data_IF_802435983506
#
_entry.id   IF_802435983506
#
_cell.length_a   1.000
_cell.length_b   1.000
_cell.length_c   1.000
_cell.angle_alpha   90.00
_cell.angle_beta   90.00
_cell.angle_gamma   90.00
#
_symmetry.space_group_name_H-M   'P 1'
#
loop_
_entity.id
_entity.type
_entity.pdbx_description
1 polymer ?
#
# COMPACT_ATOMS: atom_id res chain seq x y z
N UNK A 1 24.16 13.75 16.48
CA UNK A 1 23.26 13.69 16.57
C UNK A 1 23.17 12.45 16.79
N UNK A 2 22.41 12.97 16.72
CA UNK A 2 21.84 12.29 16.89
C UNK A 2 21.45 10.83 16.04
N UNK A 3 21.12 10.01 16.24
CA UNK A 3 21.09 9.24 15.26
C UNK A 3 19.62 9.20 14.71
N UNK A 4 19.34 9.91 14.02
CA UNK A 4 18.33 9.96 13.50
C UNK A 4 17.44 8.63 13.15
N UNK A 5 16.55 7.72 13.13
CA UNK A 5 15.95 6.88 12.84
C UNK A 5 15.31 6.86 11.39
N UNK A 6 15.26 6.03 11.07
CA UNK A 6 15.05 5.61 9.60
C UNK A 6 13.76 6.43 9.66
N UNK A 7 13.21 6.70 8.39
CA UNK A 7 11.46 7.36 8.50
C UNK A 7 11.25 5.87 7.81
N UNK A 8 10.13 5.76 8.64
CA UNK A 8 8.74 5.04 8.26
C UNK A 8 7.80 5.01 7.46
N UNK A 9 8.18 4.45 6.42
CA UNK A 9 7.01 4.43 5.08
C UNK A 9 5.77 3.43 4.87
N UNK A 10 4.79 3.86 4.91
CA UNK A 10 3.25 3.07 5.04
C UNK A 10 3.29 3.05 3.30
N UNK A 11 3.13 1.82 2.70
CA UNK A 11 2.92 1.34 0.99
C UNK A 11 2.04 1.01 1.31
N UNK A 12 0.82 1.67 0.83
CA UNK A 12 -0.36 0.87 0.40
C UNK A 12 -1.15 0.72 -0.94
N UNK A 13 -1.05 -0.43 -1.02
CA UNK A 13 -1.67 -0.85 -2.03
C UNK A 13 -2.43 -2.26 -2.83
N UNK A 14 -2.59 -2.42 -3.54
CA UNK A 14 -3.40 -3.60 -3.93
C UNK A 14 -3.34 -4.52 -5.32
N UNK A 15 -3.82 -4.12 -6.08
CA UNK A 15 -3.44 -4.62 -7.35
C UNK A 15 -2.42 -4.20 -8.33
N UNK A 16 -2.09 -2.63 -7.59
CA UNK A 16 -0.73 -2.32 -8.09
C UNK A 16 0.37 -2.01 -6.92
N UNK A 17 0.44 -3.34 -6.21
CA UNK A 17 1.89 -3.42 -5.41
C UNK A 17 2.79 -3.87 -6.40
N UNK A 18 2.71 -3.97 -7.79
CA UNK A 18 4.05 -5.21 -7.93
C UNK A 18 4.25 -4.03 -9.41
N UNK A 19 3.10 -3.40 -9.60
CA UNK A 19 3.61 -2.29 -10.92
C UNK A 19 5.21 -1.12 -11.19
N UNK A 20 5.41 -1.08 -11.72
CA UNK A 20 6.69 0.09 -12.53
C UNK A 20 6.45 1.08 -11.62
N UNK A 21 5.36 1.47 -11.74
CA UNK A 21 5.28 2.89 -11.06
C UNK A 21 5.71 2.91 -9.64
N UNK A 22 4.47 2.15 -9.58
CA UNK A 22 5.09 1.62 -7.33
C UNK A 22 6.43 1.48 -7.82
N UNK A 23 7.16 0.77 -7.81
CA UNK A 23 8.43 0.08 -7.70
C UNK A 23 9.38 1.74 -7.78
N UNK A 24 9.15 1.94 -9.05
CA UNK A 24 9.93 3.32 -9.17
C UNK A 24 9.74 4.38 -7.87
N UNK A 25 8.47 4.83 -7.73
CA UNK A 25 8.02 5.45 -6.51
C UNK A 25 9.23 5.23 -5.06
N UNK A 26 9.18 3.77 -5.04
CA UNK A 26 9.97 3.42 -3.66
C UNK A 26 11.18 3.54 -4.14
N UNK A 27 11.98 3.21 -5.26
CA UNK A 27 13.16 3.42 -5.58
C UNK A 27 13.82 4.89 -5.19
N UNK A 28 12.77 5.82 -5.94
CA UNK A 28 13.12 7.00 -5.54
C UNK A 28 13.06 7.58 -4.28
N UNK A 29 12.24 7.31 -3.55
CA UNK A 29 12.25 7.66 -1.86
C UNK A 29 13.01 6.63 -1.35
N UNK A 30 13.44 5.98 -1.56
CA UNK A 30 14.90 5.24 -0.91
C UNK A 30 16.05 6.12 -1.02
N UNK A 31 16.09 6.52 -2.36
CA UNK A 31 17.46 7.50 -2.76
C UNK A 31 17.65 8.32 -1.74
N UNK A 32 16.57 9.09 -0.88
CA UNK A 32 16.31 9.97 -0.43
C UNK A 32 16.75 10.02 1.08
N UNK A 33 17.30 9.02 1.30
CA UNK A 33 17.58 9.13 2.62
C UNK A 33 17.19 7.98 3.54
N UNK A 34 17.52 7.47 4.34
CA UNK A 34 17.10 6.39 5.26
C UNK A 34 15.94 6.07 5.57
N UNK A 35 15.21 4.85 5.05
CA UNK A 35 13.59 4.65 5.51
C UNK A 35 13.58 3.30 6.01
N UNK A 36 12.24 2.55 6.11
CA UNK A 36 11.87 1.36 6.08
C UNK A 36 10.48 1.12 5.15
N UNK A 37 10.58 0.42 5.13
CA UNK A 37 9.01 0.58 4.60
C UNK A 37 8.40 -0.88 4.52
N UNK A 38 6.87 -0.71 4.62
CA UNK A 38 5.82 -1.41 5.15
C UNK A 38 4.77 -1.48 4.17
N UNK A 39 4.40 -2.82 3.82
CA UNK A 39 3.37 -2.50 2.27
C UNK A 39 2.39 -3.15 2.99
N UNK A 40 1.12 -2.24 3.06
CA UNK A 40 -0.46 -2.48 3.35
C UNK A 40 -0.89 -2.79 2.66
N UNK A 41 -1.47 -4.36 1.99
CA UNK A 41 -3.07 -4.63 1.24
C UNK A 41 -3.92 -4.93 2.42
N UNK A 42 -5.09 -3.82 1.60
CA UNK A 42 -6.35 -4.12 2.46
C UNK A 42 -6.92 -5.92 1.63
N UNK A 43 -7.68 -6.42 2.75
CA UNK A 43 -8.32 -7.24 2.16
C UNK A 43 -9.22 -7.02 1.35
N UNK A 44 -9.61 -7.99 0.33
CA UNK A 44 -10.67 -7.38 -1.04
C UNK A 44 -12.48 -6.92 -0.01
N UNK A 45 -12.99 -6.12 -0.89
CA UNK A 45 -14.25 -6.21 0.09
C UNK A 45 -15.51 -6.97 -0.13
N UNK A 46 -15.73 -7.46 0.03
CA UNK A 46 -16.96 -8.47 -0.01
C UNK A 46 -18.38 -7.63 -0.12
N UNK A 47 -18.82 -8.25 -1.35
CA UNK A 47 -20.63 -7.69 -1.47
C UNK A 47 -21.30 -8.32 -1.00
N UNK A 48 -22.45 -7.87 -0.82
CA UNK A 48 -23.26 -8.57 0.18
C UNK A 48 -23.77 -10.15 0.43
N UNK A 49 -24.05 -10.45 -1.20
CA UNK A 49 -24.41 -11.60 -0.72
C UNK A 49 -22.95 -12.39 -0.49
N UNK A 50 -21.91 -12.17 -0.14
CA UNK A 50 -20.86 -12.61 -0.46
C UNK A 50 -20.89 -13.56 0.80
N UNK A 51 -22.01 -14.23 0.20
CA UNK A 51 -22.49 -15.57 1.18
C UNK A 51 -20.98 -15.87 1.37
N UNK A 52 -20.78 -15.77 2.36
CA UNK A 52 -19.87 -16.76 2.80
C UNK A 52 -19.35 -17.91 2.57
N UNK A 53 -18.88 -17.72 1.52
CA UNK A 53 -18.63 -18.87 0.83
C UNK A 53 -17.51 -19.28 1.36
N UNK A 54 -17.48 -20.59 2.06
CA UNK A 54 -16.65 -20.83 2.83
C UNK A 54 -15.08 -20.87 2.18
N UNK A 55 -15.02 -20.53 1.20
CA UNK A 55 -13.80 -20.76 0.28
C UNK A 55 -13.36 -19.31 0.45
N UNK A 56 -13.83 -18.53 0.91
CA UNK A 56 -13.36 -16.54 0.55
C UNK A 56 -11.83 -16.93 0.31
N UNK A 57 -11.83 -16.27 -0.36
CA UNK A 57 -10.29 -16.27 -0.20
C UNK A 57 -9.41 -14.94 -0.57
N UNK A 58 -10.21 -14.34 0.16
CA UNK A 58 -9.76 -12.67 0.22
C UNK A 58 -8.54 -12.61 1.39
N UNK A 59 -8.74 -13.39 2.68
CA UNK A 59 -7.21 -13.19 3.10
C UNK A 59 -6.29 -13.67 1.88
N UNK A 60 -6.16 -14.77 1.55
CA UNK A 60 -5.21 -15.31 0.49
C UNK A 60 -5.16 -14.49 -0.30
N UNK A 61 -6.25 -13.84 -0.95
CA UNK A 61 -5.69 -13.21 -2.05
C UNK A 61 -4.29 -11.88 -2.19
N UNK A 62 -5.01 -11.06 -0.79
CA UNK A 62 -3.72 -10.16 -0.23
C UNK A 62 -2.43 -11.11 0.10
N UNK A 63 -2.77 -12.06 0.81
CA UNK A 63 -1.28 -12.81 0.96
C UNK A 63 -0.60 -13.16 -0.92
N UNK A 64 -1.51 -13.48 -1.95
CA UNK A 64 -0.54 -13.99 -2.99
C UNK A 64 -0.09 -12.52 -3.57
N UNK A 65 -0.97 -11.70 -3.26
CA UNK A 65 -0.16 -10.29 -3.99
C UNK A 65 1.05 -9.51 -2.74
N UNK A 66 1.24 -10.08 -1.48
CA UNK A 66 2.36 -9.71 -1.05
C UNK A 66 3.42 -10.67 -1.26
N UNK A 67 3.22 -11.83 -1.41
CA UNK A 67 3.72 -13.01 -1.39
C UNK A 67 5.06 -12.29 -3.34
N UNK A 68 3.98 -11.95 -4.13
CA UNK A 68 4.16 -11.44 -5.57
C UNK A 68 4.99 -10.37 -5.40
N UNK A 69 4.88 -9.13 -4.16
CA UNK A 69 5.36 -7.55 -4.33
C UNK A 69 5.89 -7.58 -3.74
N UNK A 70 6.26 -8.28 -2.54
CA UNK A 70 7.40 -7.97 -2.08
C UNK A 70 8.87 -8.24 -2.40
N UNK A 71 9.29 -9.34 -3.12
CA UNK A 71 10.66 -9.40 -3.99
C UNK A 71 10.94 -8.05 -4.39
N UNK A 72 10.05 -7.73 -5.19
CA UNK A 72 10.22 -6.65 -6.05
C UNK A 72 10.35 -5.35 -5.67
N UNK A 73 9.34 -5.08 -4.40
CA UNK A 73 10.04 -3.88 -3.45
C UNK A 73 11.26 -4.03 -2.74
N UNK A 74 11.35 -5.27 -2.15
CA UNK A 74 12.90 -5.36 -1.45
C UNK A 74 14.11 -4.85 -2.67
N UNK A 75 13.64 -5.47 -3.68
CA UNK A 75 15.07 -4.93 -4.10
C UNK A 75 14.38 -3.21 -5.03
N UNK A 76 13.35 -2.81 -5.10
CA UNK A 76 13.68 -0.86 -5.03
C UNK A 76 14.03 -0.50 -4.36
N UNK A 77 13.90 -0.78 -2.62
CA UNK A 77 14.17 -0.10 -1.76
C UNK A 77 15.58 -0.75 -1.55
N UNK A 78 15.87 -1.44 -1.87
CA UNK A 78 17.49 -1.83 -1.18
C UNK A 78 17.58 -2.23 -0.26
N UNK A 79 16.49 -3.03 0.31
CA UNK A 79 16.63 -3.74 2.04
C UNK A 79 15.12 -3.88 2.06
N UNK A 80 14.78 -4.87 3.39
CA UNK A 80 13.85 -5.02 3.82
C UNK A 80 12.84 -4.45 3.96
N UNK A 81 11.60 -5.05 3.21
CA UNK A 81 10.06 -4.66 3.16
C UNK A 81 9.34 -5.33 4.10
N UNK A 82 8.89 -5.27 5.25
CA UNK A 82 7.58 -5.78 6.09
C UNK A 82 6.13 -5.87 5.35
N UNK A 83 5.26 -6.26 5.72
CA UNK A 83 3.78 -6.46 5.07
C UNK A 83 2.83 -6.85 6.17
N UNK A 84 1.66 -6.06 5.84
CA UNK A 84 0.44 -6.29 6.71
C UNK A 84 -0.75 -6.46 6.00
N UNK A 85 -1.36 -7.04 6.55
CA UNK A 85 -2.92 -7.41 5.81
C UNK A 85 -3.77 -6.51 6.74
N UNK A 86 -4.43 -5.78 6.15
CA UNK A 86 -5.44 -5.03 6.47
C UNK A 86 -6.82 -5.24 6.43
N UNK A 87 -7.84 -4.24 7.40
CA UNK A 87 -9.42 -4.24 6.91
C UNK A 87 -9.79 -3.89 5.24
N UNK A 88 -10.78 -4.61 4.69
CA UNK A 88 -10.95 -4.32 3.67
C UNK A 88 -11.73 -3.05 3.44
N UNK A 89 -11.71 -2.03 4.24
CA UNK A 89 -12.07 -0.61 3.98
C UNK A 89 -10.22 0.15 4.22
N UNK A 90 -9.97 0.24 2.67
CA UNK A 90 -8.59 1.00 2.78
C UNK A 90 -8.35 1.99 3.93
N UNK A 91 -9.44 2.64 3.89
CA UNK A 91 -8.82 3.78 4.80
C UNK A 91 -8.88 3.44 6.85
N UNK A 92 -9.91 2.25 7.10
CA UNK A 92 -9.61 1.68 8.50
C UNK A 92 -8.22 0.92 8.57
N UNK A 93 -7.76 0.81 7.08
CA UNK A 93 -6.72 -0.23 7.26
C UNK A 93 -5.83 0.35 7.66
N UNK A 94 -5.70 1.77 7.12
CA UNK A 94 -4.17 2.71 7.18
C UNK A 94 -4.15 3.13 8.33
N UNK A 95 -5.37 3.56 9.24
CA UNK A 95 -5.51 4.01 10.46
C UNK A 95 -5.05 3.12 11.61
N UNK A 96 -5.31 1.64 11.19
CA UNK A 96 -5.20 0.26 11.94
C UNK A 96 -3.55 0.23 12.15
N UNK A 97 -2.98 0.67 10.91
CA UNK A 97 -1.36 -0.07 10.46
C UNK A 97 -0.98 1.48 11.47
N UNK A 98 -1.25 2.50 11.45
CA UNK A 98 -0.82 3.84 12.11
C UNK A 98 -0.87 3.89 13.59
N UNK A 99 -1.95 3.13 14.00
CA UNK A 99 -1.96 3.01 15.75
C UNK A 99 -1.23 1.62 16.16
N UNK A 100 -0.92 0.81 15.48
CA UNK A 100 -0.56 -0.11 15.63
C UNK A 100 1.09 -0.28 15.99
N UNK A 101 1.41 0.69 14.70
CA UNK A 101 2.92 0.33 14.57
C UNK A 101 3.43 1.88 14.27
N UNK A 102 3.21 3.08 13.75
CA UNK A 102 3.64 4.31 13.44
C UNK A 102 4.23 4.66 12.32
N UNK A 103 3.94 5.56 11.71
CA UNK A 103 4.44 5.69 10.03
C UNK A 103 4.75 7.19 10.27
N UNK A 104 5.99 7.37 9.27
CA UNK A 104 6.01 8.98 9.24
C UNK A 104 5.75 9.40 7.94
N UNK A 105 5.03 8.76 6.76
CA UNK A 105 4.91 8.66 5.51
C UNK A 105 4.12 7.69 5.03
N UNK A 106 3.03 8.44 4.26
CA UNK A 106 2.55 6.76 3.22
C UNK A 106 2.47 7.24 1.42
N UNK A 107 2.77 6.32 1.03
CA UNK A 107 2.88 6.12 -0.26
C UNK A 107 1.53 5.47 -0.42
N UNK A 108 0.49 6.35 -1.22
CA UNK A 108 -0.79 5.43 -1.93
C UNK A 108 -0.53 5.04 -3.14
N UNK A 109 -1.17 3.82 -3.45
CA UNK A 109 -0.65 3.37 -5.17
C UNK A 109 -2.07 2.87 -5.52
N UNK A 110 -2.43 3.41 -6.01
CA UNK A 110 -4.00 3.07 -7.14
C UNK A 110 -3.84 2.86 -8.69
N UNK A 111 -4.53 2.14 -9.10
CA UNK A 111 -5.37 1.92 -10.22
C UNK A 111 -5.61 3.30 -11.07
N UNK A 112 -5.71 3.78 -12.67
CA UNK A 112 -5.87 4.54 -13.15
C UNK A 112 -7.16 5.19 -12.64
N UNK A 113 -7.27 6.59 -12.75
CA UNK A 113 -8.55 7.23 -11.99
C UNK A 113 -10.14 6.78 -12.44
N UNK A 114 -10.34 6.31 -14.12
CA UNK A 114 -11.83 5.93 -14.45
C UNK A 114 -11.89 4.75 -13.69
N UNK A 115 -10.78 3.67 -13.29
CA UNK A 115 -11.09 2.41 -12.95
C UNK A 115 -10.48 2.38 -11.02
N UNK A 116 -9.65 3.16 -10.80
CA UNK A 116 -9.78 3.23 -8.97
C UNK A 116 -10.98 3.49 -8.33
N UNK A 117 -11.29 2.25 -7.74
CA UNK A 117 -12.41 2.77 -6.61
C UNK A 117 -11.81 3.17 -5.51
N UNK A 118 -10.60 2.93 -4.69
CA UNK A 118 -10.15 4.18 -4.29
C UNK A 118 -10.15 5.67 -4.46
N UNK A 119 -9.48 6.26 -5.54
CA UNK A 119 -9.74 7.45 -6.11
C UNK A 119 -11.26 8.08 -6.12
N UNK A 120 -12.24 7.25 -6.68
CA UNK A 120 -13.57 7.43 -6.39
C UNK A 120 -14.37 7.56 -5.38
N UNK A 121 -13.61 7.08 -3.81
CA UNK A 121 -14.02 7.14 -2.77
C UNK A 121 -13.12 8.38 -2.09
N UNK A 122 -12.40 9.00 -2.83
CA UNK A 122 -11.94 10.20 -2.76
C UNK A 122 -10.75 9.56 -1.36
N UNK A 123 -10.10 8.40 -1.46
CA UNK A 123 -9.08 7.88 -0.51
C UNK A 123 -8.24 8.61 -0.42
N UNK A 124 -7.32 8.91 -1.03
CA UNK A 124 -6.04 10.36 -0.97
C UNK A 124 -6.36 11.64 0.01
N UNK A 125 -7.07 12.27 -0.43
CA UNK A 125 -7.91 13.39 0.97
C UNK A 125 -8.52 12.43 1.95
N UNK A 126 -8.53 12.13 2.42
CA UNK A 126 -9.31 11.21 3.29
C UNK A 126 -7.80 10.37 4.48
N UNK A 127 -7.07 10.09 3.30
CA UNK A 127 -6.00 9.32 4.28
C UNK A 127 -4.92 10.77 4.73
N UNK A 128 -4.37 11.67 3.82
CA UNK A 128 -4.06 12.96 3.79
C UNK A 128 -3.98 13.61 5.20
N UNK A 129 -5.55 13.34 5.54
CA UNK A 129 -6.11 14.44 6.53
C UNK A 129 -5.79 13.60 7.77
N UNK A 130 -5.37 12.09 7.74
CA UNK A 130 -4.52 11.98 8.96
C UNK A 130 -3.06 12.08 9.60
N UNK A 131 -2.82 13.49 8.77
CA UNK A 131 -1.50 14.42 8.95
C UNK A 131 -0.13 13.45 8.49
N UNK A 132 -0.32 13.08 8.08
CA UNK A 132 1.37 12.32 7.73
C UNK A 132 1.21 12.75 5.99
N UNK A 133 2.90 13.00 5.61
CA UNK A 133 2.56 13.34 4.16
C UNK A 133 2.27 12.00 3.54
N UNK A 134 1.21 12.64 2.21
CA UNK A 134 1.16 11.41 1.50
C UNK A 134 1.77 11.58 -0.25
N UNK A 135 1.82 10.59 -0.48
CA UNK A 135 2.56 10.79 -2.33
C UNK A 135 1.20 9.79 -2.88
N UNK A 136 1.11 10.16 -3.65
CA UNK A 136 -0.32 9.34 -4.16
C UNK A 136 0.69 9.22 -6.19
N UNK A 137 0.43 7.91 -6.07
CA UNK A 137 1.17 7.09 -7.42
C UNK A 137 -0.17 5.94 -7.91
N UNK A 138 0.16 6.73 -8.94
CA UNK A 138 -1.17 6.07 -10.12
C UNK A 138 -0.69 5.35 -11.35
N UNK A 139 -1.03 3.86 -11.19
CA UNK A 139 -0.33 3.17 -12.45
C UNK A 139 -0.79 3.49 -13.28
N UNK A 140 -0.24 3.25 -14.58
CA UNK A 140 -0.32 3.72 -15.89
C UNK A 140 -1.19 2.71 -16.55
N UNK A 141 -2.28 3.18 -17.45
CA UNK A 141 -3.43 2.11 -17.98
C UNK A 141 -2.05 1.30 -18.80
N UNK A 142 -1.61 0.90 -19.34
CA UNK A 142 -0.36 0.39 -20.20
C UNK A 142 0.30 -0.47 -19.10
N UNK A 143 0.22 -0.58 -18.12
CA UNK A 143 0.69 -1.27 -17.22
C UNK A 143 -0.34 -2.33 -16.33
N UNK A 144 -1.10 -2.25 -16.56
CA UNK A 144 -2.45 -3.36 -15.88
C UNK A 144 -2.55 -4.09 -17.36
N UNK A 145 -2.23 -3.92 -18.52
CA UNK A 145 -2.43 -5.28 -20.11
C UNK A 145 -1.49 -6.53 -19.76
#
# INVERSE_FOLDING_TARGET
>A
MATSQPTRVLVVAHKTAATPSLLEAVRERAAKGPCTFTLLVPKRAHGLHTVVDAQDQSPDEAREVIELAVPLLEQAAGGRVESLIGDHEPLAAIQDAINLQGFDEIILSTLPARVSRWLKLDLPSKAGALGLPLTLVTAQAREEA
#
